data_IF_508778155311
#
_entry.id   IF_508778155311
#
_cell.length_a   1.000
_cell.length_b   1.000
_cell.length_c   1.000
_cell.angle_alpha   90.00
_cell.angle_beta   90.00
_cell.angle_gamma   90.00
#
_symmetry.space_group_name_H-M   'P 1'
#
loop_
_entity.id
_entity.type
_entity.pdbx_description
1 polymer ?
#
# COMPACT_ATOMS: atom_id res chain seq x y z
N UNK A 1 60.38 11.96 5.89
CA UNK A 1 59.09 11.74 5.47
C UNK A 1 58.03 10.37 5.53
N UNK A 2 57.22 10.62 6.47
CA UNK A 2 56.62 9.33 7.06
C UNK A 2 55.96 8.57 5.45
N UNK A 3 56.61 7.74 5.90
CA UNK A 3 56.35 6.39 4.66
C UNK A 3 54.99 5.52 4.95
N UNK A 4 54.27 5.39 3.44
CA UNK A 4 53.40 4.85 3.29
C UNK A 4 52.83 3.38 4.22
N UNK A 5 54.02 2.86 4.81
CA UNK A 5 54.03 1.43 5.53
C UNK A 5 53.69 1.96 6.98
N UNK A 6 54.54 3.11 7.68
CA UNK A 6 54.19 3.13 8.83
C UNK A 6 52.57 3.93 9.11
N UNK A 7 52.25 4.66 8.42
CA UNK A 7 50.36 4.92 8.00
C UNK A 7 49.83 3.67 8.47
N UNK A 8 50.26 2.84 7.63
CA UNK A 8 48.96 1.31 7.40
C UNK A 8 49.05 0.75 8.75
N UNK A 9 50.56 0.62 9.05
CA UNK A 9 50.71 0.07 10.84
C UNK A 9 49.79 0.97 11.70
N UNK A 10 49.92 2.04 11.65
CA UNK A 10 49.10 3.32 12.60
C UNK A 10 48.05 2.96 12.38
N UNK A 11 47.23 2.83 11.43
CA UNK A 11 45.48 1.86 11.12
C UNK A 11 45.27 0.85 11.89
N UNK A 12 46.38 -0.18 11.61
CA UNK A 12 46.09 -1.09 12.49
C UNK A 12 46.76 -1.67 13.49
N UNK A 13 46.64 -0.64 14.12
CA UNK A 13 46.88 -0.39 15.52
C UNK A 13 46.01 0.34 15.99
N UNK A 14 45.23 1.54 15.10
CA UNK A 14 44.28 2.19 15.66
C UNK A 14 42.57 0.73 15.89
N UNK A 15 42.86 0.08 14.85
CA UNK A 15 41.43 -0.67 14.38
C UNK A 15 41.46 -1.67 15.26
N UNK A 16 42.57 -2.33 15.87
CA UNK A 16 42.45 -3.32 16.86
C UNK A 16 42.51 -2.60 18.15
N UNK A 17 42.68 -1.85 18.31
CA UNK A 17 42.06 -1.01 19.89
C UNK A 17 40.33 -0.65 19.53
N UNK A 18 39.94 -0.21 18.56
CA UNK A 18 38.53 0.01 18.23
C UNK A 18 37.99 -1.54 18.52
N UNK A 19 38.63 -2.28 17.65
CA UNK A 19 37.66 -3.65 17.94
C UNK A 19 37.81 -4.57 19.20
N UNK A 20 39.11 -4.07 19.90
CA UNK A 20 38.99 -4.83 21.85
C UNK A 20 38.28 -4.05 22.63
N UNK A 21 37.44 -2.45 22.09
CA UNK A 21 36.79 -2.06 23.10
C UNK A 21 34.94 -2.45 22.29
N UNK A 22 35.36 -3.10 21.26
CA UNK A 22 34.02 -3.07 20.99
C UNK A 22 33.99 -4.47 21.54
N UNK A 23 34.78 -5.70 21.73
CA UNK A 23 34.81 -6.69 22.31
C UNK A 23 34.30 -6.68 24.06
N UNK A 24 34.94 -5.71 24.57
CA UNK A 24 34.82 -5.60 25.93
C UNK A 24 32.99 -4.92 26.07
N UNK A 25 32.70 -3.89 25.01
CA UNK A 25 31.58 -3.08 25.16
C UNK A 25 30.28 -4.08 24.97
N UNK A 26 30.77 -5.11 23.85
CA UNK A 26 29.37 -6.62 23.64
C UNK A 26 29.43 -7.34 24.85
N UNK A 27 30.60 -7.97 25.70
CA UNK A 27 30.47 -9.03 26.49
C UNK A 27 29.64 -8.04 27.61
N UNK A 28 29.65 -6.94 27.88
CA UNK A 28 29.00 -6.40 29.28
C UNK A 28 27.57 -6.23 28.92
N UNK A 29 27.35 -5.86 27.82
CA UNK A 29 25.74 -5.99 27.10
C UNK A 29 25.35 -7.53 27.32
N UNK A 30 26.00 -8.36 26.97
CA UNK A 30 25.62 -9.90 26.79
C UNK A 30 25.73 -10.01 28.26
N UNK A 31 26.46 -9.71 29.13
CA UNK A 31 25.85 -10.21 30.70
C UNK A 31 25.01 -9.53 31.60
N UNK A 32 24.81 -8.22 31.01
CA UNK A 32 23.61 -7.62 31.46
C UNK A 32 22.01 -8.13 30.39
N UNK A 33 22.33 -8.60 29.54
CA UNK A 33 20.99 -9.18 28.54
C UNK A 33 20.78 -10.47 29.54
N UNK A 34 21.69 -11.47 29.75
CA UNK A 34 21.87 -12.68 30.59
C UNK A 34 20.97 -12.63 31.92
N UNK A 35 21.38 -11.43 32.61
CA UNK A 35 21.35 -11.27 34.19
C UNK A 35 19.22 -10.62 33.80
N UNK A 36 18.78 -9.83 32.67
CA UNK A 36 17.46 -9.64 32.83
C UNK A 36 17.36 -11.26 32.00
N UNK A 37 17.44 -11.88 31.40
CA UNK A 37 16.87 -13.49 30.96
C UNK A 37 16.55 -14.02 32.30
N UNK A 38 17.59 -14.28 33.37
CA UNK A 38 17.30 -15.17 34.36
C UNK A 38 16.29 -14.26 35.11
N UNK A 39 16.44 -13.43 35.51
CA UNK A 39 15.59 -12.43 36.51
C UNK A 39 14.08 -12.58 36.51
N UNK A 40 14.01 -12.81 34.45
CA UNK A 40 12.38 -12.74 34.31
C UNK A 40 12.12 -13.82 33.54
N UNK A 41 12.94 -14.95 33.67
CA UNK A 41 13.04 -16.46 33.47
C UNK A 41 12.43 -16.19 31.58
N UNK A 42 12.87 -15.46 30.69
CA UNK A 42 13.32 -15.06 29.56
C UNK A 42 13.55 -15.82 28.53
N UNK A 43 13.36 -16.40 27.80
CA UNK A 43 14.31 -17.60 26.73
C UNK A 43 14.14 -16.72 25.33
N UNK A 44 15.11 -17.02 24.67
CA UNK A 44 15.19 -16.43 23.28
C UNK A 44 13.66 -16.71 22.38
N UNK A 45 13.01 -17.50 22.30
CA UNK A 45 11.55 -17.91 22.49
C UNK A 45 10.92 -16.62 22.53
N UNK A 46 10.99 -16.01 23.50
CA UNK A 46 9.90 -15.23 24.14
C UNK A 46 10.58 -13.65 23.36
N UNK A 47 11.72 -13.59 23.79
CA UNK A 47 12.30 -12.28 22.87
C UNK A 47 11.79 -12.48 21.35
N UNK A 48 11.61 -13.55 20.59
CA UNK A 48 11.64 -13.40 19.08
C UNK A 48 9.92 -13.51 18.73
N UNK A 49 8.81 -14.40 20.11
CA UNK A 49 7.72 -14.00 20.36
C UNK A 49 7.31 -12.21 20.35
N UNK A 50 8.22 -11.73 21.26
CA UNK A 50 7.92 -10.31 21.69
C UNK A 50 8.14 -9.43 20.44
N UNK A 51 9.27 -9.47 19.49
CA UNK A 51 9.85 -8.99 18.50
C UNK A 51 8.71 -9.39 16.92
N UNK A 52 8.91 -10.29 17.29
CA UNK A 52 7.60 -11.41 15.73
C UNK A 52 5.95 -11.61 16.27
N UNK A 53 5.43 -10.64 17.46
CA UNK A 53 4.24 -11.28 17.92
C UNK A 53 3.62 -9.68 17.71
N UNK A 54 2.19 -10.03 17.11
CA UNK A 54 1.33 -8.91 16.61
C UNK A 54 1.95 -7.49 16.21
N UNK A 55 1.94 -7.33 14.86
CA UNK A 55 1.79 -6.58 14.55
C UNK A 55 -0.05 -6.30 14.50
N UNK A 56 -0.65 -6.36 15.28
CA UNK A 56 -1.97 -5.52 15.55
C UNK A 56 -2.34 -4.42 15.99
N UNK A 57 -1.95 -3.45 14.88
CA UNK A 57 -1.92 -1.93 14.72
C UNK A 57 -1.41 -1.86 13.12
N UNK A 58 -1.80 -1.54 12.32
CA UNK A 58 -1.70 -1.04 11.10
C UNK A 58 -0.65 -1.87 10.23
N UNK A 59 -1.15 -2.17 9.04
CA UNK A 59 0.00 -2.64 7.88
C UNK A 59 -0.03 -1.28 7.73
N UNK A 60 0.78 -0.33 7.13
CA UNK A 60 1.11 0.67 6.97
C UNK A 60 1.89 -0.28 5.39
N UNK A 61 1.24 0.16 4.21
CA UNK A 61 1.33 -0.49 2.93
C UNK A 61 1.42 -1.99 2.56
N UNK A 62 -0.27 -2.31 3.28
CA UNK A 62 -0.65 -3.39 2.33
C UNK A 62 -0.81 -2.62 1.32
N UNK A 63 0.10 -2.77 0.03
CA UNK A 63 0.24 -2.62 -0.97
C UNK A 63 -0.49 -3.76 -1.58
N UNK A 64 -1.93 -3.41 -2.04
CA UNK A 64 -2.80 -4.64 -2.63
C UNK A 64 -1.90 -5.28 -3.41
N UNK A 65 -1.85 -6.61 -3.02
CA UNK A 65 -1.38 -7.72 -3.98
C UNK A 65 -1.91 -7.87 -5.38
N UNK A 66 -1.10 -7.16 -6.25
CA UNK A 66 -1.94 -6.91 -7.55
C UNK A 66 -1.93 -7.94 -8.29
N UNK A 67 -3.39 -8.60 -8.12
CA UNK A 67 -3.95 -9.77 -8.69
C UNK A 67 -2.87 -10.27 -9.56
N UNK A 68 -2.18 -11.72 -9.73
CA UNK A 68 -1.38 -11.58 -10.52
C UNK A 68 -1.82 -11.26 -12.58
N UNK A 69 -0.78 -10.75 -12.87
CA UNK A 69 -1.37 -10.57 -14.14
C UNK A 69 -2.00 -11.86 -15.11
N UNK A 70 -3.35 -11.88 -15.33
CA UNK A 70 -3.70 -13.21 -16.04
C UNK A 70 -2.99 -13.01 -17.36
N UNK A 71 -3.10 -14.20 -18.26
CA UNK A 71 -2.59 -14.45 -18.84
C UNK A 71 -2.97 -13.98 -20.34
N UNK A 72 -1.63 -13.20 -20.56
CA UNK A 72 -1.86 -11.82 -21.71
C UNK A 72 -3.24 -12.36 -23.07
N UNK A 73 -4.25 -11.82 -22.86
CA UNK A 73 -5.35 -12.24 -24.40
C UNK A 73 -5.55 -11.59 -25.08
N UNK A 74 -5.07 -10.57 -25.15
CA UNK A 74 -4.96 -9.17 -26.43
C UNK A 74 -3.87 -8.59 -26.43
N UNK A 75 -2.83 -7.90 -27.79
CA UNK A 75 -1.82 -7.75 -28.58
C UNK A 75 -1.95 -6.45 -29.02
N UNK A 76 -1.24 -5.31 -28.75
CA UNK A 76 -1.42 -4.34 -30.00
C UNK A 76 -0.25 -4.42 -30.56
N UNK A 77 -1.04 -4.22 -31.90
CA UNK A 77 -0.01 -4.65 -33.22
C UNK A 77 1.31 -3.58 -33.20
N UNK A 78 0.42 -2.14 -32.63
CA UNK A 78 1.27 -1.54 -33.21
C UNK A 78 1.83 -0.64 -31.80
N UNK A 79 1.92 -1.28 -30.31
CA UNK A 79 2.34 -0.75 -29.74
C UNK A 79 3.36 -1.58 -28.53
N UNK A 80 3.09 -3.01 -28.93
CA UNK A 80 3.38 -4.40 -28.23
C UNK A 80 3.27 -4.38 -27.09
N UNK A 81 1.64 -3.51 -26.56
CA UNK A 81 1.16 -3.33 -25.06
C UNK A 81 -0.02 -4.54 -24.86
N UNK A 82 0.55 -5.40 -24.05
CA UNK A 82 -0.67 -6.53 -23.55
C UNK A 82 -1.63 -6.30 -23.04
N UNK A 83 -2.71 -7.27 -23.02
CA UNK A 83 -4.09 -7.03 -22.58
C UNK A 83 -4.86 -7.87 -21.65
N UNK A 84 -4.88 -8.56 -20.55
CA UNK A 84 -5.32 -9.92 -20.22
C UNK A 84 -6.70 -10.24 -20.10
N UNK A 85 -7.51 -9.42 -20.86
CA UNK A 85 -9.20 -9.07 -20.92
C UNK A 85 -9.82 -8.87 -19.71
N UNK A 86 -9.14 -8.29 -18.60
CA UNK A 86 -9.65 -8.12 -17.33
C UNK A 86 -9.08 -6.45 -16.81
N UNK A 87 -9.99 -5.91 -16.09
CA UNK A 87 -10.06 -4.68 -15.63
C UNK A 87 -10.13 -4.02 -16.63
N UNK A 88 -9.63 -2.52 -16.46
CA UNK A 88 -9.35 -1.00 -17.21
C UNK A 88 -9.15 -1.63 -18.56
N UNK A 89 -9.57 -1.65 -19.58
CA UNK A 89 -9.27 -1.86 -20.88
C UNK A 89 -8.14 -0.36 -21.52
N UNK A 90 -6.80 -1.11 -21.71
CA UNK A 90 -6.36 0.43 -22.41
C UNK A 90 -6.69 1.10 -23.33
N UNK A 91 -6.57 2.25 -23.73
CA UNK A 91 -6.95 3.24 -25.12
C UNK A 91 -7.14 2.56 -26.06
N UNK A 92 -6.25 1.54 -26.67
CA UNK A 92 -6.00 0.81 -28.03
C UNK A 92 -6.72 -0.32 -28.01
N UNK A 93 -7.46 -0.48 -26.86
CA UNK A 93 -9.02 -2.03 -27.14
C UNK A 93 -10.10 -1.24 -26.65
N UNK A 94 -9.97 -0.09 -25.98
CA UNK A 94 -11.05 0.42 -25.58
C UNK A 94 -11.96 0.89 -26.59
N UNK A 95 -11.68 1.74 -27.70
CA UNK A 95 -12.34 2.01 -28.92
C UNK A 95 -12.51 1.52 -29.55
N UNK A 96 -11.83 -0.29 -29.85
CA UNK A 96 -11.85 -1.10 -31.44
C UNK A 96 -13.30 -2.06 -30.71
N UNK A 97 -14.34 -1.49 -31.87
CA UNK A 97 -15.36 -2.43 -32.06
C UNK A 97 -15.00 -3.63 -32.23
N UNK A 98 -14.33 -4.20 -32.82
CA UNK A 98 -14.07 -5.64 -32.85
C UNK A 98 -12.84 -5.97 -32.13
N UNK A 99 -12.98 -6.67 -30.97
CA UNK A 99 -11.60 -6.65 -29.78
C UNK A 99 -11.01 -8.07 -29.92
N UNK A 100 -11.36 -9.21 -30.74
CA UNK A 100 -11.14 -10.34 -31.35
C UNK A 100 -10.01 -9.99 -32.39
N UNK A 101 -9.41 -8.96 -33.29
CA UNK A 101 -8.19 -8.29 -33.88
C UNK A 101 -7.10 -8.59 -33.48
N UNK A 102 -7.26 -8.38 -31.79
CA UNK A 102 -6.03 -7.83 -31.05
C UNK A 102 -6.03 -9.87 -30.30
N UNK A 103 -6.47 -10.49 -30.45
CA UNK A 103 -6.57 -11.79 -29.54
C UNK A 103 -4.86 -12.31 -29.98
N UNK A 104 -4.45 -13.24 -28.92
CA UNK A 104 -2.87 -13.81 -28.88
C UNK A 104 -2.96 -14.98 -29.52
N UNK A 105 -4.20 -15.46 -29.97
CA UNK A 105 -5.04 -16.72 -30.18
C UNK A 105 -5.28 -16.69 -31.48
N UNK A 106 -5.79 -15.63 -32.30
CA UNK A 106 -6.34 -15.57 -33.01
C UNK A 106 -6.12 -15.14 -34.73
N UNK A 107 -4.59 -15.64 -35.00
CA UNK A 107 -4.21 -15.39 -36.18
C UNK A 107 -3.30 -16.68 -36.59
N UNK A 108 -4.02 -17.33 -37.02
CA UNK A 108 -3.64 -18.86 -38.03
C UNK A 108 -4.39 -19.97 -37.92
N UNK A 109 -5.77 -19.57 -38.72
CA UNK A 109 -6.02 -20.94 -39.55
C UNK A 109 -7.73 -20.36 -39.76
N UNK A 110 -8.21 -20.23 -40.88
CA UNK A 110 -9.44 -20.70 -41.47
C UNK A 110 -10.05 -19.31 -41.99
N UNK A 111 -10.16 -19.28 -43.19
CA UNK A 111 -11.32 -18.47 -44.15
C UNK A 111 -12.70 -19.45 -44.36
N UNK A 112 -14.04 -18.74 -44.38
CA UNK A 112 -15.10 -19.18 -45.45
C UNK A 112 -15.58 -19.79 -44.76
N UNK A 113 -16.65 -19.22 -43.91
CA UNK A 113 -18.41 -19.70 -44.36
C UNK A 113 -19.20 -18.86 -43.54
N UNK A 114 -19.73 -17.34 -44.59
CA UNK A 114 -21.37 -16.84 -44.68
C UNK A 114 -22.39 -17.16 -43.29
N UNK A 115 -22.92 -16.39 -42.80
CA UNK A 115 -23.88 -15.42 -43.00
C UNK A 115 -25.06 -15.82 -41.83
N UNK A 116 -26.19 -15.03 -41.45
CA UNK A 116 -27.35 -15.55 -40.74
C UNK A 116 -27.68 -14.50 -39.09
N UNK A 117 -27.44 -13.19 -39.72
CA UNK A 117 -28.66 -12.21 -39.87
C UNK A 117 -29.50 -11.84 -38.16
N UNK A 118 -29.35 -10.37 -38.38
CA UNK A 118 -30.44 -9.33 -37.49
C UNK A 118 -30.77 -9.63 -35.91
N UNK A 119 -30.30 -8.59 -35.25
CA UNK A 119 -31.05 -7.58 -34.96
C UNK A 119 -32.05 -8.43 -33.59
N UNK A 120 -32.04 -7.68 -32.27
CA UNK A 120 -33.08 -6.77 -31.43
C UNK A 120 -32.24 -5.72 -30.53
N UNK A 121 -33.03 -4.44 -30.52
CA UNK A 121 -32.54 -3.46 -29.74
C UNK A 121 -33.50 -3.95 -28.55
N UNK A 122 -33.12 -3.30 -27.44
CA UNK A 122 -33.98 -2.09 -26.33
C UNK A 122 -33.14 -2.44 -25.21
N UNK A 123 -33.45 -0.99 -24.51
CA UNK A 123 -33.53 -0.28 -23.30
C UNK A 123 -31.64 0.21 -22.97
N UNK A 124 -31.66 1.65 -23.91
CA UNK A 124 -31.43 2.60 -23.05
C UNK A 124 -32.08 2.83 -21.50
N UNK A 125 -31.62 2.62 -20.28
CA UNK A 125 -31.68 3.69 -18.98
C UNK A 125 -30.38 4.08 -18.87
N UNK A 126 -30.77 5.67 -19.10
CA UNK A 126 -30.25 6.29 -18.13
C UNK A 126 -28.69 6.23 -17.24
N UNK A 127 -28.22 7.52 -17.54
CA UNK A 127 -26.78 8.00 -17.05
C UNK A 127 -27.19 8.00 -15.21
N UNK A 128 -26.52 7.63 -14.66
CA UNK A 128 -26.13 7.76 -13.23
C UNK A 128 -24.44 7.84 -13.30
N UNK A 129 -24.02 8.77 -13.31
CA UNK A 129 -22.44 9.27 -13.68
C UNK A 129 -21.89 9.24 -12.16
N UNK A 130 -21.55 8.12 -11.67
CA UNK A 130 -21.07 8.09 -10.14
C UNK A 130 -19.43 8.84 -10.56
N UNK A 131 -19.87 10.22 -10.05
CA UNK A 131 -18.74 11.44 -10.08
C UNK A 131 -18.27 10.22 -8.67
N UNK A 132 -16.79 10.42 -8.84
CA UNK A 132 -16.41 10.03 -7.93
C UNK A 132 -15.68 11.26 -7.18
N UNK A 133 -16.65 11.38 -6.16
CA UNK A 133 -16.59 12.65 -5.04
C UNK A 133 -15.05 12.44 -4.24
N UNK A 134 -14.09 13.03 -5.06
CA UNK A 134 -12.76 13.80 -4.31
C UNK A 134 -13.38 14.22 -3.03
N UNK A 135 -12.59 13.30 -1.91
CA UNK A 135 -12.52 13.35 -0.10
C UNK A 135 -12.58 15.47 -0.35
N UNK A 136 -13.66 16.23 -0.52
CA UNK A 136 -13.95 17.25 -0.49
C UNK A 136 -13.74 17.83 0.94
N UNK A 137 -13.05 18.46 2.04
CA UNK A 137 -14.14 18.66 3.36
C UNK A 137 -15.25 18.96 2.94
N UNK A 138 -16.32 18.48 3.65
CA UNK A 138 -17.36 18.81 3.80
C UNK A 138 -17.42 20.58 4.55
N UNK A 139 -18.66 21.40 4.66
CA UNK A 139 -17.99 22.70 4.94
C UNK A 139 -18.31 22.14 7.36
N UNK A 140 -17.69 22.98 7.92
CA UNK A 140 -17.66 22.24 9.57
C UNK A 140 -19.11 22.58 9.79
N UNK A 141 -19.68 21.73 9.76
CA UNK A 141 -21.50 21.72 10.63
C UNK A 141 -21.11 22.49 12.23
N UNK A 142 -19.95 21.57 12.90
CA UNK A 142 -20.26 21.46 14.35
C UNK A 142 -18.96 22.16 14.94
N UNK A 143 -18.42 23.15 15.93
CA UNK A 143 -17.49 23.48 16.16
C UNK A 143 -17.20 22.99 18.09
N UNK A 144 -15.53 22.64 18.30
CA UNK A 144 -15.31 22.30 19.67
C UNK A 144 -15.20 23.76 20.50
N UNK A 145 -15.84 24.65 21.48
CA UNK A 145 -15.70 25.99 21.65
C UNK A 145 -14.17 25.67 22.79
N UNK A 146 -13.49 24.74 23.10
CA UNK A 146 -12.31 24.54 23.96
C UNK A 146 -11.20 24.01 23.33
N UNK A 147 -11.49 23.27 22.25
CA UNK A 147 -10.20 23.06 21.03
C UNK A 147 -10.34 23.32 19.60
N UNK A 148 -11.74 24.40 19.42
CA UNK A 148 -11.92 24.56 17.83
C UNK A 148 -11.99 24.07 17.33
N UNK A 149 -11.52 22.46 17.70
CA UNK A 149 -11.92 21.55 16.31
C UNK A 149 -13.12 21.56 15.61
N UNK A 150 -13.17 20.96 14.31
CA UNK A 150 -14.37 21.03 13.65
C UNK A 150 -14.80 19.74 13.31
N UNK A 151 -16.09 19.32 13.01
CA UNK A 151 -16.96 18.62 12.70
C UNK A 151 -17.47 18.90 11.87
N UNK A 152 -18.01 17.98 10.86
CA UNK A 152 -18.82 17.87 9.58
C UNK A 152 -20.16 17.26 9.86
N UNK A 153 -20.18 16.21 10.73
CA UNK A 153 -21.93 15.20 10.82
C UNK A 153 -21.55 13.99 10.17
N UNK A 154 -20.97 14.02 9.35
CA UNK A 154 -21.23 12.75 8.11
C UNK A 154 -19.68 11.43 8.67
N UNK A 155 -19.03 11.70 9.85
CA UNK A 155 -17.81 10.61 10.04
C UNK A 155 -18.09 10.24 11.54
N UNK A 156 -17.29 9.70 12.16
CA UNK A 156 -17.31 9.04 13.49
C UNK A 156 -16.96 10.36 14.32
N UNK A 157 -18.39 10.76 15.15
CA UNK A 157 -17.93 11.75 16.35
C UNK A 157 -16.59 11.93 16.45
N UNK A 158 -15.95 12.69 17.04
CA UNK A 158 -14.68 12.80 17.91
C UNK A 158 -15.24 12.97 19.23
N UNK A 159 -14.43 12.84 19.90
CA UNK A 159 -14.60 12.34 21.63
C UNK A 159 -15.57 13.52 22.31
N UNK A 160 -15.05 14.63 21.76
CA UNK A 160 -15.94 15.66 22.36
C UNK A 160 -17.43 16.19 22.12
N UNK A 161 -18.11 15.73 20.65
CA UNK A 161 -19.71 15.35 20.64
C UNK A 161 -19.81 13.73 20.77
N UNK A 162 -19.11 13.09 20.95
CA UNK A 162 -19.95 11.95 21.23
C UNK A 162 -20.67 11.40 21.85
N UNK A 163 -20.49 11.79 23.19
CA UNK A 163 -21.41 11.38 24.19
C UNK A 163 -22.44 12.54 24.55
N UNK A 164 -22.48 13.44 23.68
CA UNK A 164 -23.40 15.12 23.78
C UNK A 164 -24.97 14.72 23.80
N UNK A 165 -25.69 14.74 24.19
CA UNK A 165 -27.43 14.12 24.06
C UNK A 165 -27.38 15.24 22.71
N UNK A 166 -27.18 16.52 23.21
CA UNK A 166 -27.59 17.80 22.29
C UNK A 166 -26.18 18.46 21.70
N UNK A 167 -26.44 17.64 20.42
CA UNK A 167 -25.07 18.05 19.57
C UNK A 167 -25.56 19.62 19.15
N UNK A 168 -26.42 20.08 19.24
CA UNK A 168 -26.79 21.64 18.70
C UNK A 168 -26.43 22.40 19.19
N UNK A 169 -25.30 22.42 20.70
CA UNK A 169 -24.62 23.55 21.39
C UNK A 169 -23.43 23.62 20.65
N UNK A 170 -23.13 22.67 19.92
CA UNK A 170 -21.58 23.00 19.06
C UNK A 170 -21.80 23.13 17.16
N UNK A 171 -22.95 23.53 17.11
CA UNK A 171 -23.59 23.91 15.61
C UNK A 171 -23.18 25.48 15.37
N UNK A 172 -22.06 24.90 14.27
CA UNK A 172 -21.77 26.35 13.72
C UNK A 172 -22.33 26.86 12.49
N UNK A 173 -23.83 28.06 12.96
CA UNK A 173 -24.01 28.64 12.64
C UNK A 173 -23.42 28.86 10.94
N UNK A 174 -23.85 28.38 9.84
CA UNK A 174 -23.16 28.48 8.20
C UNK A 174 -23.79 30.34 7.90
#
# INVERSE_FOLDING_TARGET
MVTLEKMHEQIAKLQARADALIAKRSTAAIEKIRSIMVEHGLTTADIEAHIGGKKRGRKLGAQAARKSAGVAKYHDPRSGATWTGHGRAPAWIANASDRTKFLIGGTAAIAVTKAGEKATSVRRHGARGAAAKANGKLPPKYRDPKTGATWSGHARPPAWIKNVKDRSKYLIAS
#
